data_IF_549598687048
#
_entry.id   IF_549598687048
#
_cell.length_a   1.000
_cell.length_b   1.000
_cell.length_c   1.000
_cell.angle_alpha   90.00
_cell.angle_beta   90.00
_cell.angle_gamma   90.00
#
_symmetry.space_group_name_H-M   'P 1'
#
loop_
_entity.id
_entity.type
_entity.pdbx_description
1 polymer ?
#
# COMPACT_ATOMS: atom_id res chain seq x y z
N UNK A 1 -28.22 26.00 27.66
CA UNK A 1 -26.70 26.55 26.62
C UNK A 1 -26.86 28.27 26.97
N UNK A 2 -25.97 28.88 26.79
CA UNK A 2 -25.59 30.18 27.05
C UNK A 2 -25.55 30.90 26.12
N UNK A 3 -26.42 32.05 25.26
CA UNK A 3 -26.39 32.52 24.14
C UNK A 3 -24.60 32.81 23.32
N UNK A 4 -23.42 32.85 23.97
CA UNK A 4 -22.67 33.51 23.56
C UNK A 4 -22.02 31.41 23.12
N UNK A 5 -22.59 30.65 23.60
CA UNK A 5 -21.97 29.30 23.08
C UNK A 5 -22.71 28.87 21.78
N UNK A 6 -24.03 29.10 21.79
CA UNK A 6 -24.38 29.39 20.19
C UNK A 6 -23.58 29.94 19.15
N UNK A 7 -23.56 31.44 19.53
CA UNK A 7 -22.88 32.26 18.78
C UNK A 7 -21.38 31.91 18.30
N UNK A 8 -20.58 30.68 19.39
CA UNK A 8 -19.15 30.61 19.23
C UNK A 8 -19.34 28.97 17.96
N UNK A 9 -20.44 28.50 18.19
CA UNK A 9 -20.57 27.24 17.60
C UNK A 9 -20.85 27.41 16.43
N UNK A 10 -22.08 28.45 15.71
CA UNK A 10 -22.69 29.15 14.65
C UNK A 10 -21.13 29.65 13.95
N UNK A 11 -20.35 30.78 14.17
CA UNK A 11 -19.15 31.00 13.95
C UNK A 11 -18.21 30.18 13.67
N UNK A 12 -17.99 28.62 14.64
CA UNK A 12 -17.06 28.16 14.10
C UNK A 12 -17.48 27.02 12.71
N UNK A 13 -18.40 27.09 12.55
CA UNK A 13 -19.14 26.45 11.78
C UNK A 13 -19.42 27.32 10.45
N UNK A 14 -19.30 27.87 10.55
CA UNK A 14 -19.27 29.46 9.37
C UNK A 14 -17.75 29.86 9.11
N UNK A 15 -17.21 29.66 9.63
CA UNK A 15 -15.45 29.75 10.12
C UNK A 15 -14.74 28.32 8.67
N UNK A 16 -15.63 27.14 8.98
CA UNK A 16 -14.77 25.83 8.57
C UNK A 16 -15.73 25.44 7.25
N UNK A 17 -17.10 26.25 7.17
CA UNK A 17 -17.27 26.52 5.75
C UNK A 17 -16.25 27.09 4.65
N UNK A 18 -16.00 28.28 5.31
CA UNK A 18 -15.52 29.23 4.34
C UNK A 18 -14.18 28.76 3.92
N UNK A 19 -13.45 27.90 5.16
CA UNK A 19 -12.22 27.65 4.67
C UNK A 19 -11.94 26.34 3.87
N UNK A 20 -13.04 25.47 4.26
CA UNK A 20 -13.14 24.41 3.00
C UNK A 20 -13.60 24.95 1.62
N UNK A 21 -14.76 25.82 1.57
CA UNK A 21 -14.36 26.50 0.35
C UNK A 21 -13.13 27.20 -0.39
N UNK A 22 -12.74 27.93 0.35
CA UNK A 22 -11.87 28.86 0.14
C UNK A 22 -10.76 27.12 -0.41
N UNK A 23 -10.38 26.51 0.40
CA UNK A 23 -9.17 25.46 0.01
C UNK A 23 -10.08 24.96 -1.24
N UNK A 24 -10.92 23.97 -1.47
CA UNK A 24 -11.84 23.72 -2.72
C UNK A 24 -11.54 24.76 -3.79
N UNK A 25 -11.26 26.22 -4.02
CA UNK A 25 -11.16 27.18 -4.87
C UNK A 25 -9.87 27.65 -5.26
N UNK A 26 -8.89 27.18 -4.18
CA UNK A 26 -7.45 27.60 -4.80
C UNK A 26 -7.22 26.36 -4.31
N UNK A 27 -7.27 25.01 -4.46
CA UNK A 27 -6.36 24.00 -4.53
C UNK A 27 -5.64 23.91 -6.22
N UNK A 28 -4.34 23.77 -6.15
CA UNK A 28 -4.01 23.55 -7.42
C UNK A 28 -4.24 22.78 -8.34
N UNK A 29 -4.52 22.82 -9.37
CA UNK A 29 -5.12 21.77 -10.39
C UNK A 29 -4.06 20.89 -10.29
N UNK A 30 -4.73 19.24 -10.28
CA UNK A 30 -3.57 18.56 -9.88
C UNK A 30 -3.43 17.61 -10.58
N UNK A 31 -2.56 18.21 -12.30
CA UNK A 31 -2.47 17.29 -13.19
C UNK A 31 -1.32 16.30 -13.19
N UNK A 32 -1.50 15.23 -13.02
CA UNK A 32 -0.69 14.34 -13.57
C UNK A 32 -0.25 13.83 -14.69
N UNK A 33 1.02 13.57 -14.86
CA UNK A 33 1.34 12.90 -16.38
C UNK A 33 2.11 11.38 -16.29
N UNK A 34 1.06 10.52 -16.72
CA UNK A 34 1.35 9.14 -16.80
C UNK A 34 1.84 8.52 -18.21
N UNK A 35 1.70 7.16 -18.15
CA UNK A 35 2.24 6.74 -19.29
C UNK A 35 0.58 6.88 -20.32
N UNK A 36 -0.28 7.45 -20.30
CA UNK A 36 -1.30 7.45 -20.96
C UNK A 36 -1.67 8.43 -20.92
N UNK A 37 -0.61 9.63 -20.97
CA UNK A 37 -0.71 11.11 -20.90
C UNK A 37 -1.14 11.56 -19.42
N UNK A 38 -2.03 13.03 -20.15
CA UNK A 38 -1.76 13.93 -18.86
C UNK A 38 -3.63 13.57 -18.10
N UNK A 39 -3.20 13.32 -17.09
CA UNK A 39 -4.55 13.17 -16.39
C UNK A 39 -5.22 14.48 -15.30
N UNK A 40 -6.14 15.03 -15.73
CA UNK A 40 -6.63 15.90 -14.61
C UNK A 40 -7.36 14.80 -13.71
N UNK A 41 -6.54 14.95 -12.33
CA UNK A 41 -7.76 14.41 -11.32
C UNK A 41 -8.65 15.07 -10.56
N UNK A 42 -8.91 16.50 -10.86
CA UNK A 42 -10.15 16.80 -10.05
C UNK A 42 -10.11 17.10 -8.37
N UNK A 43 -10.82 17.38 -8.50
CA UNK A 43 -10.87 17.28 -6.30
C UNK A 43 -10.42 15.96 -6.22
N UNK A 44 -9.00 15.57 -5.62
CA UNK A 44 -8.40 14.37 -5.05
C UNK A 44 -9.07 14.73 -3.15
N UNK A 45 -10.02 13.96 -3.41
CA UNK A 45 -10.23 13.63 -1.58
C UNK A 45 -9.04 12.72 -0.78
N UNK A 46 -8.51 11.97 -1.30
CA UNK A 46 -7.86 10.64 -0.24
C UNK A 46 -7.04 10.47 -1.32
N UNK A 47 -5.76 10.09 -1.10
CA UNK A 47 -4.28 9.52 -1.30
C UNK A 47 -4.03 8.64 -0.61
N UNK A 48 -3.89 7.25 -1.02
CA UNK A 48 -3.54 6.03 -0.42
C UNK A 48 -2.65 5.29 -0.67
N UNK A 49 -1.20 5.27 -0.03
CA UNK A 49 0.74 4.93 -0.51
C UNK A 49 0.01 3.17 -0.39
N UNK A 50 0.24 2.32 -1.17
CA UNK A 50 0.07 1.24 -0.79
C UNK A 50 0.91 0.21 -1.53
N UNK A 51 1.42 -0.90 -1.00
CA UNK A 51 2.21 -2.00 -1.59
C UNK A 51 1.25 -3.27 -1.43
N UNK A 52 1.65 -3.80 -2.61
CA UNK A 52 0.90 -5.46 -2.48
C UNK A 52 2.82 -6.16 -2.89
N UNK A 53 2.49 -7.33 -2.25
CA UNK A 53 3.43 -8.51 -2.07
C UNK A 53 2.59 -9.80 -3.40
N UNK A 54 3.33 -9.86 -3.88
CA UNK A 54 2.47 -11.04 -4.95
C UNK A 54 3.58 -11.65 -5.40
N UNK A 55 3.08 -13.42 -5.20
CA UNK A 55 3.81 -14.70 -5.99
C UNK A 55 4.01 -14.99 -7.16
N UNK A 56 5.30 -15.18 -7.42
CA UNK A 56 5.52 -15.33 -8.89
C UNK A 56 5.90 -16.90 -9.11
N UNK A 57 4.83 -17.39 -10.02
CA UNK A 57 5.47 -19.37 -10.37
C UNK A 57 6.20 -18.88 -11.40
N UNK A 58 6.76 -20.53 -11.41
CA UNK A 58 7.44 -20.84 -12.66
C UNK A 58 7.25 -20.07 -13.93
N UNK A 59 5.51 -20.45 -14.33
CA UNK A 59 4.87 -19.78 -15.45
C UNK A 59 4.85 -18.58 -15.75
N UNK A 60 5.26 -17.83 -15.07
CA UNK A 60 4.50 -16.32 -14.72
C UNK A 60 3.54 -15.53 -14.08
N UNK A 61 2.55 -16.40 -13.97
CA UNK A 61 1.64 -16.28 -12.98
C UNK A 61 1.62 -16.10 -11.41
N UNK A 62 0.92 -14.63 -11.51
CA UNK A 62 1.00 -13.58 -10.61
C UNK A 62 -0.20 -14.34 -9.26
N UNK A 63 -0.18 -15.12 -8.42
CA UNK A 63 -0.86 -14.96 -7.01
C UNK A 63 -0.51 -14.03 -5.94
N UNK A 64 -1.65 -13.72 -5.33
CA UNK A 64 -1.29 -12.57 -4.41
C UNK A 64 -1.23 -12.81 -3.32
N UNK A 65 -0.10 -12.46 -2.16
CA UNK A 65 0.25 -12.89 -0.99
C UNK A 65 -0.30 -11.59 0.04
N UNK A 66 -0.02 -10.83 -0.37
CA UNK A 66 -0.43 -9.45 0.27
C UNK A 66 -0.96 -8.60 -0.48
N UNK A 67 -2.39 -7.72 -0.37
CA UNK A 67 -2.55 -7.20 -1.09
C UNK A 67 -3.53 -5.56 -0.48
N UNK A 68 -3.10 -4.88 -1.11
CA UNK A 68 -3.52 -3.05 -0.80
C UNK A 68 -3.11 -3.23 0.54
N UNK A 69 -1.93 -2.97 0.98
CA UNK A 69 -1.83 -2.58 2.05
C UNK A 69 -1.39 -1.58 2.36
N UNK A 70 -1.47 -0.98 3.32
CA UNK A 70 -0.27 0.75 3.57
C UNK A 70 1.19 0.85 3.89
N UNK A 71 1.51 1.29 2.97
CA UNK A 71 2.98 1.43 2.71
C UNK A 71 3.48 1.69 3.89
N UNK A 72 3.02 2.20 4.52
CA UNK A 72 3.50 3.00 6.39
C UNK A 72 2.90 1.53 7.69
N UNK A 73 2.47 0.46 7.16
CA UNK A 73 1.84 -0.01 8.20
C UNK A 73 1.33 -1.45 7.72
N UNK A 74 2.47 -1.83 6.78
CA UNK A 74 2.67 -2.74 6.14
C UNK A 74 2.95 -4.50 7.15
N UNK A 75 3.91 -4.17 8.15
CA UNK A 75 4.11 -5.27 9.11
C UNK A 75 3.31 -6.22 9.29
N UNK A 76 2.03 -5.70 10.21
CA UNK A 76 0.96 -6.85 10.60
C UNK A 76 0.05 -7.61 9.80
N UNK A 77 -0.17 -6.90 8.21
CA UNK A 77 -0.60 -7.98 6.87
C UNK A 77 0.36 -8.92 6.52
N UNK A 78 1.69 -8.87 6.48
CA UNK A 78 2.49 -9.46 6.49
C UNK A 78 2.74 -10.63 6.96
N UNK A 79 3.06 -10.11 8.46
CA UNK A 79 2.80 -11.61 9.64
C UNK A 79 1.85 -12.12 9.45
N UNK A 80 0.46 -11.11 8.99
CA UNK A 80 -0.80 -12.73 8.64
C UNK A 80 -0.95 -13.38 8.18
N UNK A 81 -0.45 -12.98 6.87
CA UNK A 81 -0.28 -13.76 5.39
C UNK A 81 0.11 -14.64 5.50
N UNK A 82 1.83 -14.86 5.94
CA UNK A 82 2.78 -15.77 6.63
C UNK A 82 2.49 -16.45 7.44
N UNK A 83 1.45 -16.12 8.47
CA UNK A 83 0.86 -17.44 9.25
C UNK A 83 -0.05 -18.26 8.42
N UNK A 84 -1.01 -17.83 7.76
CA UNK A 84 -2.56 -17.97 7.14
C UNK A 84 -1.48 -19.09 5.76
N UNK A 85 -0.25 -18.84 5.61
CA UNK A 85 0.43 -19.66 4.43
C UNK A 85 1.16 -20.48 5.53
N UNK A 86 1.70 -20.70 6.89
CA UNK A 86 2.03 -21.73 7.40
C UNK A 86 0.95 -22.68 7.63
N UNK A 87 -0.19 -22.50 8.58
CA UNK A 87 -1.28 -22.85 8.78
C UNK A 87 -1.75 -23.96 7.54
N UNK A 88 -1.32 -23.06 6.24
CA UNK A 88 -1.92 -24.05 5.15
C UNK A 88 -1.07 -25.14 4.77
N UNK A 89 0.64 -25.01 4.66
CA UNK A 89 1.44 -25.63 4.27
C UNK A 89 1.57 -26.61 5.87
N UNK A 90 0.91 -26.57 6.76
CA UNK A 90 0.60 -27.93 8.07
C UNK A 90 -0.61 -28.17 8.03
N UNK A 91 -1.23 -28.12 7.05
CA UNK A 91 -2.44 -28.75 7.15
C UNK A 91 -2.26 -29.82 6.71
N UNK A 92 -2.88 -31.15 7.63
CA UNK A 92 -2.39 -32.67 7.46
C UNK A 92 -1.01 -33.04 7.51
N UNK A 93 -0.52 -32.06 8.06
CA UNK A 93 0.83 -32.54 8.59
C UNK A 93 1.01 -33.18 9.73
N UNK A 94 1.65 -34.11 10.40
CA UNK A 94 1.52 -34.55 11.54
C UNK A 94 2.45 -33.29 12.78
N UNK A 95 2.05 -33.36 14.06
CA UNK A 95 2.89 -32.27 14.72
C UNK A 95 4.02 -32.60 14.87
N UNK A 96 4.64 -33.34 14.66
CA UNK A 96 6.52 -33.02 14.85
C UNK A 96 6.97 -33.39 13.90
N UNK A 97 6.38 -32.93 12.58
CA UNK A 97 6.46 -32.43 11.25
C UNK A 97 6.46 -31.01 11.16
N UNK A 98 5.49 -30.26 12.07
CA UNK A 98 5.09 -29.08 11.60
C UNK A 98 5.83 -28.12 11.66
N UNK A 99 5.71 -27.07 10.33
CA UNK A 99 6.80 -25.93 10.82
C UNK A 99 6.60 -25.00 11.57
N UNK A 100 6.95 -23.94 12.18
CA UNK A 100 6.79 -22.88 12.76
C UNK A 100 7.09 -21.75 12.08
N UNK A 101 5.76 -20.75 12.44
CA UNK A 101 6.60 -19.18 11.66
C UNK A 101 7.54 -18.92 11.77
N UNK A 102 8.57 -18.83 12.76
CA UNK A 102 9.93 -18.51 12.47
C UNK A 102 10.86 -19.75 11.84
N UNK A 103 10.16 -20.78 11.41
CA UNK A 103 10.79 -21.97 10.99
C UNK A 103 9.75 -22.23 9.23
N UNK A 104 9.39 -21.42 9.39
CA UNK A 104 9.02 -21.79 7.36
C UNK A 104 10.25 -21.75 6.50
N UNK A 105 10.78 -23.00 6.02
CA UNK A 105 11.69 -23.25 5.44
C UNK A 105 11.23 -24.05 4.55
N UNK A 106 12.15 -24.99 3.15
CA UNK A 106 11.53 -25.38 1.67
C UNK A 106 11.39 -24.64 1.28
N UNK A 107 11.87 -23.37 0.55
CA UNK A 107 11.39 -22.62 -0.41
C UNK A 107 12.28 -23.26 -1.66
N UNK A 108 11.93 -23.16 -2.74
CA UNK A 108 13.46 -23.40 -3.64
C UNK A 108 14.20 -22.02 -3.84
N UNK A 109 15.50 -22.07 -3.07
CA UNK A 109 15.69 -21.02 -4.01
C UNK A 109 16.25 -21.17 -5.36
N UNK A 110 16.16 -19.58 -5.86
CA UNK A 110 16.37 -19.24 -7.16
C UNK A 110 14.87 -19.60 -8.20
N UNK A 111 13.62 -20.00 -7.59
CA UNK A 111 12.82 -20.48 -8.07
C UNK A 111 11.71 -19.64 -7.37
N UNK A 112 11.48 -19.76 -6.30
CA UNK A 112 10.43 -18.78 -5.91
C UNK A 112 10.56 -17.19 -5.93
N UNK A 113 9.85 -16.74 -6.57
CA UNK A 113 10.16 -15.08 -6.46
C UNK A 113 8.69 -14.69 -6.17
N UNK A 114 9.23 -13.26 -6.07
CA UNK A 114 8.00 -12.23 -5.20
C UNK A 114 8.29 -10.98 -6.12
N UNK A 115 6.98 -10.41 -6.30
CA UNK A 115 7.21 -8.86 -6.89
C UNK A 115 6.56 -7.95 -5.60
N UNK A 116 7.12 -7.09 -5.25
CA UNK A 116 6.64 -6.10 -4.47
C UNK A 116 6.35 -5.05 -4.99
N UNK A 117 5.36 -4.00 -5.57
CA UNK A 117 4.39 -3.31 -6.33
C UNK A 117 3.88 -2.05 -4.58
N UNK A 118 4.70 -1.11 -5.67
CA UNK A 118 4.49 0.30 -4.79
C UNK A 118 3.51 1.22 -5.59
N UNK A 119 2.23 1.48 -4.73
CA UNK A 119 1.13 2.44 -6.37
C UNK A 119 0.87 3.32 -5.36
N UNK A 120 0.34 4.05 -5.76
CA UNK A 120 -0.47 5.41 -5.20
C UNK A 120 -2.23 5.69 -5.44
N UNK A 121 -3.25 5.13 -4.78
CA UNK A 121 -4.33 5.06 -5.46
C UNK A 121 -5.28 6.38 -4.90
N UNK A 122 -5.67 7.42 -6.02
CA UNK A 122 -6.21 8.74 -5.72
C UNK A 122 -7.52 8.28 -6.33
N UNK A 123 -8.28 8.70 -4.98
CA UNK A 123 -9.57 9.40 -4.61
C UNK A 123 -10.09 10.19 -5.54
N UNK A 124 -10.99 10.84 -6.22
CA UNK A 124 -11.26 12.20 -6.52
C UNK A 124 -12.50 12.31 -7.67
N UNK A 125 -12.95 13.12 -7.03
CA UNK A 125 -14.62 13.85 -8.01
C UNK A 125 -14.58 13.38 -9.79
N UNK A 126 -13.35 13.11 -10.07
CA UNK A 126 -13.43 12.79 -11.62
C UNK A 126 -13.50 11.11 -12.35
N UNK A 127 -13.34 10.19 -10.79
CA UNK A 127 -12.73 8.79 -11.10
C UNK A 127 -14.59 8.52 -9.86
N UNK A 128 -15.77 8.45 -11.09
CA UNK A 128 -17.17 8.37 -10.38
C UNK A 128 -17.30 6.92 -9.16
N UNK A 129 -16.20 5.91 -9.70
CA UNK A 129 -16.41 4.49 -9.16
C UNK A 129 -15.30 3.95 -9.36
N UNK A 130 -14.00 4.06 -9.91
CA UNK A 130 -12.84 3.37 -9.93
C UNK A 130 -11.47 4.44 -9.50
N UNK A 131 -10.64 4.03 -8.56
CA UNK A 131 -9.64 5.00 -8.08
C UNK A 131 -8.56 4.60 -8.91
N UNK A 132 -7.49 6.15 -9.42
CA UNK A 132 -7.05 6.41 -10.19
C UNK A 132 -5.54 5.37 -9.72
N UNK A 133 -5.02 4.20 -10.11
CA UNK A 133 -3.74 3.62 -9.43
C UNK A 133 -2.40 4.28 -9.84
N UNK A 134 -1.78 5.19 -9.78
CA UNK A 134 -0.12 5.19 -10.09
C UNK A 134 0.64 3.98 -9.80
N UNK A 135 1.29 3.74 -10.25
CA UNK A 135 2.31 2.45 -10.22
C UNK A 135 3.89 3.11 -9.91
N UNK A 136 4.06 3.51 -8.99
CA UNK A 136 5.12 3.81 -8.41
C UNK A 136 6.97 3.14 -8.29
N UNK A 137 6.41 1.61 -8.61
CA UNK A 137 7.25 1.08 -8.88
C UNK A 137 7.05 -0.49 -8.38
N UNK A 138 7.99 -1.67 -9.27
CA UNK A 138 7.61 -2.97 -9.26
C UNK A 138 9.45 -3.46 -9.10
N UNK A 139 9.20 -4.29 -8.05
CA UNK A 139 10.81 -4.89 -7.93
C UNK A 139 10.45 -6.46 -7.76
N UNK A 140 11.03 -7.27 -8.60
CA UNK A 140 10.95 -8.22 -8.70
C UNK A 140 12.41 -9.23 -7.78
N UNK A 141 12.35 -9.97 -6.70
CA UNK A 141 12.97 -10.25 -6.11
C UNK A 141 13.04 -11.91 -5.51
N UNK A 142 14.51 -12.63 -6.11
CA UNK A 142 14.55 -13.84 -6.11
C UNK A 142 14.69 -14.25 -4.57
N UNK A 143 13.45 -15.26 -4.17
CA UNK A 143 14.16 -15.97 -2.44
C UNK A 143 15.19 -16.83 -2.66
N UNK A 144 15.63 -16.16 -1.28
CA UNK A 144 17.24 -17.18 -0.94
C UNK A 144 17.10 -18.42 -0.12
N UNK A 145 16.89 -19.37 -0.63
CA UNK A 145 16.38 -20.81 0.50
C UNK A 145 16.86 -21.28 1.59
N UNK A 146 17.60 -20.22 1.49
CA UNK A 146 18.64 -20.41 3.25
C UNK A 146 18.45 -19.72 4.28
N UNK A 147 17.70 -18.80 4.32
CA UNK A 147 17.33 -18.35 4.94
C UNK A 147 15.51 -18.35 5.31
N UNK A 148 14.72 -17.93 6.44
CA UNK A 148 13.48 -18.04 6.82
C UNK A 148 12.91 -17.55 5.96
N UNK A 149 11.55 -17.36 5.27
CA UNK A 149 11.13 -16.36 4.42
C UNK A 149 10.54 -15.66 5.04
N UNK A 150 10.02 -15.52 6.24
CA UNK A 150 9.74 -14.41 7.24
C UNK A 150 10.74 -13.19 7.23
N UNK A 151 12.25 -13.54 7.53
CA UNK A 151 13.58 -12.88 7.65
C UNK A 151 13.45 -12.24 5.84
N UNK A 152 13.70 -13.13 4.84
CA UNK A 152 13.59 -12.81 3.75
C UNK A 152 12.53 -11.88 2.96
N UNK A 153 11.19 -11.65 3.11
CA UNK A 153 10.12 -11.19 2.83
C UNK A 153 10.17 -9.66 3.48
N UNK A 154 10.31 -9.45 4.99
CA UNK A 154 10.86 -7.92 5.51
C UNK A 154 11.80 -7.60 5.07
N UNK A 155 13.22 -7.90 5.05
CA UNK A 155 14.07 -7.70 4.18
C UNK A 155 14.10 -7.04 3.50
N UNK A 156 13.33 -7.75 2.62
CA UNK A 156 13.29 -6.83 1.00
C UNK A 156 11.79 -5.89 1.53
N UNK A 157 10.85 -6.17 1.87
CA UNK A 157 10.15 -5.03 1.83
C UNK A 157 10.67 -3.70 2.88
N UNK A 158 11.04 -3.80 3.62
CA UNK A 158 12.09 -2.98 4.39
C UNK A 158 12.94 -1.82 3.02
N UNK A 159 13.68 -2.94 2.64
CA UNK A 159 14.38 -2.09 1.45
C UNK A 159 14.04 -1.64 0.64
N UNK A 160 13.13 -2.45 0.20
CA UNK A 160 11.75 -1.42 -0.96
C UNK A 160 11.29 -0.14 -0.51
N UNK A 161 10.83 -0.12 0.63
CA UNK A 161 10.54 0.84 1.66
C UNK A 161 11.26 2.22 1.73
N UNK A 162 12.39 1.71 2.08
CA UNK A 162 13.95 3.04 1.93
C UNK A 162 14.05 3.07 0.85
N UNK A 163 13.78 2.67 -0.16
CA UNK A 163 14.16 2.80 -2.11
C UNK A 163 12.91 4.05 -2.42
N UNK A 164 12.25 3.73 -2.08
CA UNK A 164 10.88 4.14 -2.43
C UNK A 164 10.60 6.00 -2.09
N UNK A 165 10.62 5.49 -0.68
CA UNK A 165 10.29 7.09 0.04
C UNK A 165 10.67 8.09 -0.72
N UNK A 166 11.66 8.72 -1.38
CA UNK A 166 11.30 9.56 -1.91
C UNK A 166 10.59 10.01 -3.03
N UNK A 167 10.61 8.55 -3.66
CA UNK A 167 9.48 8.67 -5.01
C UNK A 167 8.43 8.95 -4.50
N UNK A 168 7.90 8.53 -3.61
CA UNK A 168 6.48 8.17 -2.83
C UNK A 168 6.28 9.73 -2.38
N UNK A 169 7.13 10.43 -1.91
CA UNK A 169 6.88 11.80 -1.21
C UNK A 169 6.76 12.91 -2.21
N UNK A 170 7.87 12.24 -3.39
CA UNK A 170 7.37 13.04 -4.26
C UNK A 170 6.16 13.14 -5.28
N UNK A 171 5.75 12.42 -5.13
CA UNK A 171 4.22 11.64 -5.96
C UNK A 171 2.77 12.21 -5.07
N UNK A 172 3.30 12.18 -3.71
CA UNK A 172 1.79 13.17 -3.01
C UNK A 172 1.66 14.23 -3.12
N UNK A 173 0.35 14.58 -3.49
CA UNK A 173 -0.15 16.09 -3.09
C UNK A 173 0.03 16.57 -2.35
N UNK A 174 -0.51 16.08 -1.34
CA UNK A 174 0.16 17.00 0.26
C UNK A 174 1.05 17.63 0.63
N UNK A 175 2.26 17.09 -0.84
CA UNK A 175 3.47 17.55 -0.07
C UNK A 175 3.99 18.40 -1.31
N UNK A 176 3.44 18.86 -2.01
CA UNK A 176 3.66 20.13 -3.21
C UNK A 176 2.81 21.08 -3.24
#
# INVERSE_FOLDING_TARGET
>A
MKNWQVIALCFSIIASVAAATFYLKYEPQTIVKSDAGVVDLGKVFAENVMIDIVWLDYAGNEDKFVEGVSFYESSQPIAKALVDLNNQRNKGVSEENKTTYDKIDNYQAGKDRFIIRTYITYLSSNFKTTPYTLVIGEEKQTLQGYRPLKDSIYSVVDRSFKAKKEEVASNLFMTK
#
